data_IF_475288056966
#
_entry.id   IF_475288056966
#
_cell.length_a   1.000
_cell.length_b   1.000
_cell.length_c   1.000
_cell.angle_alpha   90.00
_cell.angle_beta   90.00
_cell.angle_gamma   90.00
#
_symmetry.space_group_name_H-M   'P 1'
#
loop_
_entity.id
_entity.type
_entity.pdbx_description
1 polymer ?
#
# COMPACT_ATOMS: atom_id res chain seq x y z
N UNK A 1 76.35 -74.76 45.22
CA UNK A 1 76.27 -74.35 44.10
C UNK A 1 75.42 -73.77 43.52
N UNK A 2 74.71 -72.62 44.00
CA UNK A 2 73.14 -72.65 43.95
C UNK A 2 73.15 -70.88 42.74
N UNK A 3 73.34 -71.61 41.74
CA UNK A 3 72.80 -70.77 40.80
C UNK A 3 71.53 -70.47 39.85
N UNK A 4 70.71 -70.72 40.22
CA UNK A 4 69.78 -70.45 39.33
C UNK A 4 68.84 -69.06 40.01
N UNK A 5 69.56 -68.27 39.37
CA UNK A 5 68.65 -66.34 39.26
C UNK A 5 67.90 -66.66 37.81
N UNK A 6 66.45 -66.30 38.73
CA UNK A 6 65.51 -65.54 38.00
C UNK A 6 64.98 -65.81 36.38
N UNK A 7 64.23 -66.10 35.92
CA UNK A 7 63.98 -65.88 34.89
C UNK A 7 63.77 -64.60 34.28
N UNK A 8 63.96 -63.58 33.50
CA UNK A 8 64.08 -62.11 33.51
C UNK A 8 62.82 -62.26 32.44
N UNK A 9 61.48 -62.04 32.70
CA UNK A 9 60.36 -61.68 32.50
C UNK A 9 60.26 -60.17 31.65
N UNK A 10 60.72 -59.89 30.58
CA UNK A 10 60.56 -59.15 29.33
C UNK A 10 59.20 -58.65 29.43
N UNK A 11 58.90 -57.17 30.23
CA UNK A 11 57.85 -56.48 30.39
C UNK A 11 57.12 -56.49 29.20
N UNK A 12 55.66 -56.89 28.58
CA UNK A 12 55.35 -56.25 27.54
C UNK A 12 55.16 -54.74 27.43
N UNK A 13 55.49 -54.15 26.05
CA UNK A 13 55.50 -52.76 26.00
C UNK A 13 54.25 -52.46 25.98
N UNK A 14 54.17 -50.89 26.43
CA UNK A 14 52.47 -50.37 26.41
C UNK A 14 51.69 -50.57 25.27
N UNK A 15 50.43 -50.65 25.33
CA UNK A 15 49.61 -50.87 24.07
C UNK A 15 49.35 -50.02 23.46
N UNK A 16 49.91 -50.09 21.90
CA UNK A 16 49.68 -48.75 20.87
C UNK A 16 48.26 -48.26 21.84
N UNK A 17 48.60 -46.82 21.94
CA UNK A 17 46.69 -46.32 22.39
C UNK A 17 45.93 -46.22 20.92
N UNK A 18 45.07 -47.32 20.97
CA UNK A 18 44.35 -47.22 20.00
C UNK A 18 43.33 -45.58 19.97
N UNK A 19 43.41 -44.92 19.10
CA UNK A 19 42.86 -43.35 19.45
C UNK A 19 41.23 -43.76 20.02
N UNK A 20 41.35 -43.15 21.12
CA UNK A 20 39.78 -43.34 22.11
C UNK A 20 38.50 -42.22 21.04
N UNK A 21 38.02 -43.32 20.29
CA UNK A 21 37.02 -43.01 19.93
C UNK A 21 36.20 -42.87 20.54
N UNK A 22 35.32 -41.18 21.04
CA UNK A 22 34.62 -40.92 21.68
C UNK A 22 33.37 -41.40 22.05
N UNK A 23 32.58 -41.95 22.75
CA UNK A 23 31.32 -43.08 23.26
C UNK A 23 30.16 -42.29 22.79
N UNK A 24 30.33 -41.32 22.55
CA UNK A 24 28.95 -39.87 22.46
C UNK A 24 28.80 -39.72 21.31
N UNK A 25 29.16 -40.45 20.11
CA UNK A 25 28.87 -40.65 18.76
C UNK A 25 26.96 -40.49 18.64
N UNK A 26 26.72 -41.25 19.41
CA UNK A 26 25.23 -41.91 19.64
C UNK A 26 24.70 -40.06 19.80
N UNK A 27 25.45 -39.29 21.12
CA UNK A 27 24.78 -37.85 21.50
C UNK A 27 24.81 -36.89 20.23
N UNK A 28 26.27 -37.03 19.55
CA UNK A 28 26.11 -36.20 18.78
C UNK A 28 24.97 -36.15 17.29
N UNK A 29 25.20 -37.38 16.74
CA UNK A 29 24.15 -37.87 15.80
C UNK A 29 22.76 -37.37 16.22
N UNK A 30 22.22 -37.52 17.55
CA UNK A 30 20.77 -36.80 17.85
C UNK A 30 20.88 -35.69 17.85
N UNK A 31 21.73 -34.80 18.50
CA UNK A 31 21.59 -33.48 17.97
C UNK A 31 21.88 -32.83 16.71
N UNK A 32 22.62 -33.61 16.03
CA UNK A 32 22.45 -33.43 14.21
C UNK A 32 20.77 -33.71 14.09
N UNK A 33 20.57 -34.53 14.24
CA UNK A 33 18.68 -34.79 13.98
C UNK A 33 18.06 -33.92 14.60
N UNK A 34 17.96 -32.91 16.01
CA UNK A 34 17.04 -31.74 16.61
C UNK A 34 17.49 -30.85 15.51
N UNK A 35 18.97 -30.24 15.04
CA UNK A 35 19.44 -29.17 13.95
C UNK A 35 18.28 -29.12 12.70
N UNK A 36 18.66 -30.63 12.26
CA UNK A 36 18.08 -30.83 11.30
C UNK A 36 16.45 -30.38 11.11
N UNK A 37 15.58 -31.33 11.99
CA UNK A 37 14.45 -31.13 12.38
C UNK A 37 13.88 -29.71 12.80
N UNK A 38 14.89 -29.01 13.23
CA UNK A 38 14.67 -27.91 13.57
C UNK A 38 14.45 -26.83 12.63
N UNK A 39 15.66 -26.69 11.62
CA UNK A 39 16.01 -25.87 10.19
C UNK A 39 15.04 -25.99 9.51
N UNK A 40 14.68 -27.63 8.97
CA UNK A 40 13.28 -27.34 8.07
C UNK A 40 11.68 -27.70 8.68
N UNK A 41 11.66 -28.05 9.57
CA UNK A 41 10.51 -27.96 10.86
C UNK A 41 10.54 -26.28 10.75
N UNK A 42 11.10 -25.08 11.23
CA UNK A 42 10.77 -24.14 11.48
C UNK A 42 11.03 -23.40 10.30
N UNK A 43 11.80 -23.24 9.32
CA UNK A 43 11.77 -22.78 8.72
C UNK A 43 10.85 -23.14 7.16
N UNK A 44 10.41 -24.49 7.48
CA UNK A 44 9.55 -24.86 6.40
C UNK A 44 7.81 -24.58 6.46
N UNK A 45 7.40 -24.91 8.24
CA UNK A 45 6.37 -24.53 8.65
C UNK A 45 6.44 -22.89 8.88
N UNK A 46 7.71 -21.94 9.33
CA UNK A 46 6.67 -20.55 9.19
C UNK A 46 6.82 -19.94 7.93
N UNK A 47 7.72 -21.16 6.57
CA UNK A 47 7.67 -20.00 5.17
C UNK A 47 5.75 -20.50 4.77
N UNK A 48 5.53 -22.22 5.10
CA UNK A 48 4.21 -22.40 4.72
C UNK A 48 3.10 -21.34 5.10
N UNK A 49 3.03 -20.81 6.62
CA UNK A 49 2.25 -20.24 7.16
C UNK A 49 2.63 -18.72 6.83
N UNK A 50 3.83 -18.60 6.12
CA UNK A 50 3.57 -16.87 5.84
C UNK A 50 3.05 -16.64 5.09
N UNK A 51 1.70 -15.46 5.17
CA UNK A 51 0.25 -15.15 4.45
C UNK A 51 1.42 -14.31 3.00
N UNK A 52 1.29 -14.71 2.28
CA UNK A 52 1.22 -14.28 0.94
C UNK A 52 0.59 -13.65 0.60
N UNK A 53 0.10 -12.73 0.90
CA UNK A 53 -1.71 -11.64 0.70
C UNK A 53 -1.38 -10.38 0.75
N UNK A 54 -0.80 -10.38 -0.56
CA UNK A 54 -0.50 -8.92 -0.76
C UNK A 54 -1.39 -8.71 -2.06
N UNK A 55 -2.61 -8.22 -1.98
CA UNK A 55 -3.88 -7.88 -2.59
C UNK A 55 -3.93 -5.90 -2.63
N UNK A 56 -3.34 -5.43 -2.80
CA UNK A 56 -3.46 -4.19 -2.85
C UNK A 56 -5.20 -3.63 -3.70
N UNK A 57 -5.97 -3.61 -2.45
CA UNK A 57 -7.13 -3.41 -2.65
C UNK A 57 -7.61 -1.79 -2.84
N UNK A 58 -7.21 -0.96 -3.78
CA UNK A 58 -7.39 0.75 -3.97
C UNK A 58 -8.97 0.83 -4.69
N UNK A 59 -9.60 1.37 -3.86
CA UNK A 59 -10.98 2.04 -4.19
C UNK A 59 -10.19 3.21 -5.27
N UNK A 60 -10.72 2.43 -6.65
CA UNK A 60 -10.61 3.45 -8.00
C UNK A 60 -11.93 3.97 -8.19
N UNK A 61 -11.69 5.69 -8.34
CA UNK A 61 -12.93 6.07 -8.95
C UNK A 61 -12.88 6.96 -10.26
N UNK A 62 -13.79 6.22 -11.07
CA UNK A 62 -13.95 6.54 -12.46
C UNK A 62 -14.09 7.85 -12.72
N UNK A 63 -14.22 8.88 -12.68
CA UNK A 63 -14.30 10.13 -12.51
C UNK A 63 -13.99 10.85 -14.47
N UNK A 64 -15.48 10.94 -15.45
CA UNK A 64 -14.96 11.57 -16.92
C UNK A 64 -14.25 12.40 -16.37
N UNK A 65 -13.38 12.85 -17.15
CA UNK A 65 -12.85 14.36 -17.39
C UNK A 65 -13.82 15.03 -18.10
N UNK A 66 -14.54 15.76 -17.58
CA UNK A 66 -15.94 16.61 -18.65
C UNK A 66 -16.19 17.69 -17.56
N UNK A 67 -15.26 18.29 -17.30
CA UNK A 67 -15.23 19.84 -16.29
C UNK A 67 -16.13 20.64 -17.54
N UNK A 68 -17.31 20.03 -18.20
CA UNK A 68 -17.93 21.09 -19.23
C UNK A 68 -18.71 22.06 -18.46
N UNK A 69 -17.74 22.97 -16.93
CA UNK A 69 -18.15 24.20 -16.96
C UNK A 69 -19.13 25.03 -18.27
N UNK A 70 -20.30 24.94 -17.89
CA UNK A 70 -21.73 25.94 -18.49
C UNK A 70 -20.96 27.16 -18.10
N UNK A 71 -20.53 27.87 -18.45
CA UNK A 71 -20.13 29.34 -18.62
C UNK A 71 -21.40 29.89 -19.24
N UNK A 72 -22.21 29.89 -17.69
CA UNK A 72 -23.58 30.34 -18.37
C UNK A 72 -23.57 31.99 -18.26
N UNK A 73 -23.20 32.63 -19.31
CA UNK A 73 -23.41 34.30 -19.40
C UNK A 73 -23.56 35.01 -18.58
N UNK A 74 -22.54 35.28 -17.50
CA UNK A 74 -22.54 36.34 -16.51
C UNK A 74 -23.03 37.46 -16.54
N UNK A 75 -23.67 37.81 -17.23
CA UNK A 75 -24.44 39.42 -17.65
C UNK A 75 -25.47 39.03 -18.51
N UNK A 76 -26.11 38.59 -18.62
CA UNK A 76 -27.88 38.51 -18.69
C UNK A 76 -28.50 39.10 -17.66
N UNK A 77 -28.51 40.53 -18.02
CA UNK A 77 -29.88 41.42 -16.72
C UNK A 77 -30.83 40.46 -15.98
N UNK A 78 -30.89 40.51 -15.11
CA UNK A 78 -31.85 39.24 -14.11
C UNK A 78 -33.40 40.12 -14.75
N UNK A 79 -34.20 38.96 -14.87
CA UNK A 79 -35.47 39.56 -15.30
C UNK A 79 -36.76 39.81 -14.06
N UNK A 80 -36.56 41.14 -13.96
CA UNK A 80 -37.29 41.00 -12.86
C UNK A 80 -38.95 40.83 -12.84
N UNK A 81 -39.60 41.26 -14.45
CA UNK A 81 -41.09 40.63 -14.77
C UNK A 81 -40.93 40.80 -15.96
N UNK A 82 -41.65 39.51 -16.50
CA UNK A 82 -42.60 39.39 -17.89
C UNK A 82 -43.32 39.62 -17.97
N UNK A 83 -44.00 40.32 -18.79
CA UNK A 83 -45.62 41.05 -18.67
C UNK A 83 -46.48 40.68 -20.32
N UNK A 84 -45.99 39.25 -20.32
CA UNK A 84 -47.10 38.64 -21.98
C UNK A 84 -46.29 37.33 -21.68
N UNK A 85 -47.70 36.70 -22.02
CA UNK A 85 -47.37 35.25 -21.72
C UNK A 85 -47.50 34.47 -23.54
N UNK A 86 -46.61 33.20 -23.61
CA UNK A 86 -46.93 32.58 -25.21
C UNK A 86 -48.10 32.60 -25.60
N UNK A 87 -48.34 33.03 -27.01
CA UNK A 87 -49.33 33.27 -27.66
C UNK A 87 -49.78 34.27 -27.88
N UNK A 88 -49.27 35.92 -27.11
CA UNK A 88 -50.05 36.99 -27.27
C UNK A 88 -50.27 37.56 -28.40
N UNK A 89 -50.58 38.22 -28.77
CA UNK A 89 -50.37 39.38 -30.16
C UNK A 89 -50.11 40.79 -29.14
N UNK A 90 -48.94 40.84 -29.83
CA UNK A 90 -47.94 42.62 -28.83
C UNK A 90 -48.34 43.53 -29.89
N UNK A 91 -48.06 44.00 -30.08
CA UNK A 91 -48.57 46.07 -30.83
C UNK A 91 -47.00 46.39 -30.51
N UNK A 92 -47.41 47.36 -31.73
CA UNK A 92 -45.22 48.04 -31.59
C UNK A 92 -45.24 48.80 -30.63
N UNK A 93 -44.03 48.56 -29.83
CA UNK A 93 -44.00 49.74 -28.73
C UNK A 93 -44.35 49.10 -27.31
N UNK A 94 -44.92 48.00 -27.42
CA UNK A 94 -45.37 47.24 -25.88
C UNK A 94 -44.43 46.56 -25.13
N UNK A 95 -44.54 47.08 -24.12
CA UNK A 95 -43.49 46.54 -22.58
C UNK A 95 -43.32 44.93 -22.69
N UNK A 96 -42.74 44.27 -23.30
CA UNK A 96 -42.99 42.87 -22.93
C UNK A 96 -42.08 42.27 -21.51
N UNK A 97 -40.99 42.72 -21.69
CA UNK A 97 -40.38 42.24 -20.08
C UNK A 97 -39.45 43.35 -19.67
N UNK A 98 -39.67 43.37 -17.93
CA UNK A 98 -38.56 44.38 -17.49
C UNK A 98 -37.29 44.31 -16.91
N UNK A 99 -36.27 44.09 -17.23
CA UNK A 99 -35.00 43.64 -16.64
C UNK A 99 -34.04 44.17 -15.55
N UNK A 100 -34.02 43.80 -14.76
CA UNK A 100 -33.49 44.75 -13.55
C UNK A 100 -31.82 45.49 -14.20
N UNK A 101 -31.77 46.97 -14.15
CA UNK A 101 -30.81 47.08 -14.35
C UNK A 101 -29.79 47.98 -12.91
N UNK A 102 -29.50 47.39 -12.43
CA UNK A 102 -27.92 48.27 -11.54
C UNK A 102 -27.20 48.61 -12.49
N UNK A 103 -26.73 48.22 -13.30
CA UNK A 103 -25.60 48.76 -14.39
C UNK A 103 -26.06 49.54 -15.33
N UNK A 104 -26.97 50.21 -15.47
CA UNK A 104 -27.47 51.21 -16.65
C UNK A 104 -27.34 52.46 -15.75
N UNK A 105 -27.63 52.48 -13.94
CA UNK A 105 -27.39 53.42 -12.83
C UNK A 105 -26.13 54.14 -13.35
N UNK A 106 -25.34 53.19 -12.89
CA UNK A 106 -24.04 53.82 -12.37
C UNK A 106 -23.51 54.46 -13.45
N UNK A 107 -23.41 53.86 -15.10
CA UNK A 107 -23.11 54.97 -16.30
C UNK A 107 -23.54 56.01 -16.45
N UNK A 108 -24.59 56.75 -15.90
CA UNK A 108 -25.99 57.45 -16.44
C UNK A 108 -24.97 59.07 -15.67
N UNK A 109 -24.61 58.41 -14.41
CA UNK A 109 -23.83 59.41 -13.44
C UNK A 109 -22.26 60.19 -13.77
N UNK A 110 -21.43 59.25 -14.67
CA UNK A 110 -20.25 59.53 -14.86
C UNK A 110 -20.25 60.49 -16.52
N UNK A 111 -21.56 60.68 -17.00
CA UNK A 111 -21.01 61.65 -18.20
C UNK A 111 -21.96 63.17 -18.01
N UNK A 112 -22.50 63.03 -17.35
CA UNK A 112 -22.76 64.59 -16.66
C UNK A 112 -21.95 65.42 -16.10
N UNK A 113 -20.43 65.39 -16.29
CA UNK A 113 -19.35 66.22 -15.25
C UNK A 113 -18.30 66.03 -16.62
N UNK A 114 -18.27 66.97 -17.54
CA UNK A 114 -17.45 67.86 -18.38
C UNK A 114 -18.33 69.17 -19.02
#
# INVERSE_FOLDING_TARGET
MLKRLFPKAAKPGPPSATPMVPDDATGAIRAGYYVILLFFGGLGTWSALAPMAGAAIAPGFVKVEGNRQSLQHRYGGTVRQILVKDGDQVTRGQVLMRLDDINARARRQSHGDA
#
